data_IF_171327215636
#
_entry.id   IF_171327215636
#
_cell.length_a   1.000
_cell.length_b   1.000
_cell.length_c   1.000
_cell.angle_alpha   90.00
_cell.angle_beta   90.00
_cell.angle_gamma   90.00
#
_symmetry.space_group_name_H-M   'P 1'
#
loop_
_entity.id
_entity.type
_entity.pdbx_description
1 polymer ?
#
# COMPACT_ATOMS: atom_id res chain seq x y z
N UNK A 1 -12.01 10.59 13.53
CA UNK A 1 -11.14 9.44 14.20
C UNK A 1 -9.74 9.52 13.44
N UNK A 2 -8.83 8.88 14.12
CA UNK A 2 -7.65 9.02 12.85
C UNK A 2 -7.10 7.73 12.04
N UNK A 3 -7.75 6.97 12.83
CA UNK A 3 -7.88 5.79 12.29
C UNK A 3 -8.54 5.55 11.04
N UNK A 4 -9.83 6.07 11.25
CA UNK A 4 -10.58 6.23 9.45
C UNK A 4 -10.20 6.77 8.60
N UNK A 5 -9.54 8.22 9.12
CA UNK A 5 -8.87 9.03 8.11
C UNK A 5 -7.69 8.59 7.08
N UNK A 6 -6.83 7.40 8.18
CA UNK A 6 -5.72 6.39 7.40
C UNK A 6 -6.13 5.90 6.45
N UNK A 7 -6.83 5.14 7.11
CA UNK A 7 -7.88 3.83 6.31
C UNK A 7 -7.80 4.38 4.92
N UNK A 8 -8.97 5.92 4.92
CA UNK A 8 -9.50 6.08 3.38
C UNK A 8 -8.35 7.09 2.63
N UNK A 9 -7.25 7.20 3.08
CA UNK A 9 -6.05 7.57 2.61
C UNK A 9 -5.62 6.29 1.54
N UNK A 10 -5.07 5.13 2.29
CA UNK A 10 -4.55 3.64 2.15
C UNK A 10 -5.50 3.67 0.92
N UNK A 11 -7.11 3.64 1.17
CA UNK A 11 -8.06 3.59 -0.08
C UNK A 11 -8.16 4.45 -1.36
N UNK A 12 -7.71 5.34 -0.80
CA UNK A 12 -7.75 6.38 -2.38
C UNK A 12 -5.99 5.94 -3.15
N UNK A 13 -4.86 5.83 -2.42
CA UNK A 13 -3.77 5.82 -3.15
C UNK A 13 -4.59 4.02 -3.98
N UNK A 14 -4.46 2.95 -3.47
CA UNK A 14 -5.36 1.62 -4.20
C UNK A 14 -6.01 2.36 -5.40
N UNK A 15 -6.81 2.94 -5.44
CA UNK A 15 -7.65 3.60 -6.22
C UNK A 15 -6.71 4.10 -7.34
N UNK A 16 -5.97 5.57 -6.64
CA UNK A 16 -5.33 5.59 -7.66
C UNK A 16 -4.37 4.87 -8.36
N UNK A 17 -3.65 3.17 -7.67
CA UNK A 17 -3.02 2.68 -8.10
C UNK A 17 -3.28 1.60 -9.66
N UNK A 18 -4.97 1.24 -9.11
CA UNK A 18 -5.86 0.99 -10.18
C UNK A 18 -6.08 1.59 -11.11
N UNK A 19 -6.43 2.65 -11.36
CA UNK A 19 -6.08 4.26 -12.46
C UNK A 19 -5.18 4.68 -12.88
N UNK A 20 -3.98 4.40 -12.46
CA UNK A 20 -2.63 5.00 -12.90
C UNK A 20 -1.61 4.30 -12.43
N UNK A 21 -1.31 3.00 -13.60
CA UNK A 21 -0.42 1.14 -13.33
C UNK A 21 0.81 2.67 -13.59
N UNK A 22 1.10 3.92 -14.38
CA UNK A 22 2.18 4.28 -14.69
C UNK A 22 2.70 5.10 -13.34
N UNK A 23 2.07 5.20 -12.42
CA UNK A 23 2.56 5.75 -11.12
C UNK A 23 2.71 5.01 -10.00
N UNK A 24 2.66 3.39 -10.12
CA UNK A 24 1.95 2.18 -9.36
C UNK A 24 3.39 2.14 -8.49
N UNK A 25 4.50 2.09 -8.52
CA UNK A 25 5.90 2.38 -7.86
C UNK A 25 5.74 3.54 -6.89
N UNK A 26 5.31 4.60 -7.52
CA UNK A 26 5.12 5.87 -6.15
C UNK A 26 3.91 5.62 -5.51
N UNK A 27 2.75 5.16 -5.57
CA UNK A 27 1.61 4.80 -5.01
C UNK A 27 1.96 3.79 -4.03
N UNK A 28 2.75 2.69 -4.73
CA UNK A 28 3.48 1.68 -3.86
C UNK A 28 4.02 2.20 -2.59
N UNK A 29 4.87 2.81 -2.88
CA UNK A 29 5.84 3.38 -1.23
C UNK A 29 5.28 3.79 -0.76
N UNK A 30 4.34 5.19 -1.16
CA UNK A 30 3.86 5.74 0.11
C UNK A 30 2.88 4.68 0.88
N UNK A 31 1.99 3.89 0.36
CA UNK A 31 1.22 3.26 0.97
C UNK A 31 2.17 1.80 2.32
N UNK A 32 3.10 1.94 1.33
CA UNK A 32 4.17 0.92 2.11
C UNK A 32 4.49 1.75 3.19
N UNK A 33 4.84 3.52 3.31
CA UNK A 33 5.08 4.21 4.43
C UNK A 33 4.33 4.47 5.18
N UNK A 34 2.78 4.20 4.69
CA UNK A 34 1.71 4.21 6.02
C UNK A 34 1.60 3.41 6.46
N UNK A 35 1.29 1.85 6.12
CA UNK A 35 1.42 1.28 6.68
C UNK A 35 2.62 0.70 8.17
N UNK A 36 3.56 1.20 7.52
CA UNK A 36 5.14 1.34 8.37
C UNK A 36 4.14 2.67 9.55
N UNK A 37 4.06 3.46 9.29
CA UNK A 37 3.68 4.66 9.96
C UNK A 37 2.63 4.39 11.21
N UNK A 38 1.90 3.18 10.56
CA UNK A 38 0.46 2.48 11.57
C UNK A 38 0.93 1.65 12.63
N UNK A 39 1.80 0.49 11.85
CA UNK A 39 2.89 -0.22 13.04
C UNK A 39 3.81 0.26 13.89
N UNK A 40 4.73 1.99 13.36
CA UNK A 40 5.08 2.79 14.43
C UNK A 40 4.62 3.47 15.61
N UNK A 41 3.26 3.56 15.42
CA UNK A 41 2.44 3.62 15.84
C UNK A 41 1.62 3.05 17.23
N UNK A 42 2.33 1.36 16.93
CA UNK A 42 2.10 0.63 17.91
C UNK A 42 0.70 -0.02 18.20
N UNK A 43 0.00 0.45 16.79
CA UNK A 43 -1.52 0.01 16.55
C UNK A 43 -1.15 -1.53 15.77
N UNK A 44 -2.32 -2.38 15.78
CA UNK A 44 -2.58 -3.43 15.02
C UNK A 44 -2.90 -3.01 13.58
N UNK A 45 -2.39 -3.21 12.41
CA UNK A 45 -3.05 -3.21 11.54
C UNK A 45 -4.22 -4.17 11.34
N UNK A 46 -5.48 -3.79 10.73
CA UNK A 46 -6.59 -4.59 10.53
C UNK A 46 -6.55 -5.02 9.41
N UNK A 47 -6.73 -6.87 9.41
CA UNK A 47 -6.60 -7.85 8.57
C UNK A 47 -7.02 -7.57 6.93
N UNK A 48 -7.96 -6.60 7.13
CA UNK A 48 -8.41 -6.10 5.48
C UNK A 48 -6.72 -5.85 5.01
N UNK A 49 -6.32 -4.60 6.00
CA UNK A 49 -5.19 -3.85 5.23
C UNK A 49 -3.63 -4.71 4.59
N UNK A 50 -3.84 -5.51 5.52
CA UNK A 50 -3.02 -6.57 5.94
C UNK A 50 -2.91 -7.40 4.44
N UNK A 51 -3.88 -8.52 4.28
CA UNK A 51 -4.95 -8.79 3.11
C UNK A 51 -4.74 -7.95 1.95
N UNK A 52 -4.34 -7.12 2.38
CA UNK A 52 -4.38 -5.67 0.89
C UNK A 52 -2.58 -5.76 0.46
N UNK A 53 -1.77 -5.24 1.60
CA UNK A 53 -0.55 -5.49 1.41
C UNK A 53 -0.26 -6.44 0.69
N UNK A 54 -0.60 -8.29 0.91
CA UNK A 54 -0.26 -8.83 0.64
C UNK A 54 -0.35 -9.15 -0.77
N UNK A 55 -1.81 -8.81 -1.36
CA UNK A 55 -2.23 -8.94 -2.57
C UNK A 55 -1.54 -8.22 -3.70
N UNK A 56 -1.29 -6.76 -3.20
CA UNK A 56 -0.10 -5.86 -4.26
C UNK A 56 1.12 -7.24 -4.58
N UNK A 57 1.98 -7.29 -3.16
CA UNK A 57 3.19 -7.94 -3.22
C UNK A 57 2.81 -9.45 -3.89
N UNK A 58 2.21 -9.92 -4.19
CA UNK A 58 1.30 -11.02 -4.99
C UNK A 58 1.13 -10.70 -6.32
N UNK A 59 0.70 -9.73 -6.73
CA UNK A 59 0.12 -9.19 -7.97
C UNK A 59 1.08 -8.32 -8.73
N UNK A 60 2.22 -7.86 -7.83
CA UNK A 60 3.36 -7.50 -8.57
C UNK A 60 4.51 -7.63 -7.70
N UNK A 61 5.19 -9.22 -7.56
CA UNK A 61 6.40 -8.89 -7.35
C UNK A 61 7.87 -8.24 -7.75
N UNK A 62 8.35 -7.99 -6.89
CA UNK A 62 9.51 -6.81 -7.23
C UNK A 62 10.32 -7.29 -9.08
N UNK A 63 9.73 -7.05 -10.00
CA UNK A 63 10.44 -7.94 -11.03
C UNK A 63 11.86 -7.37 -10.66
N UNK A 64 12.89 -8.27 -10.99
CA UNK A 64 14.47 -7.90 -10.97
C UNK A 64 14.59 -7.80 -12.22
N UNK A 65 13.67 -7.50 -13.34
CA UNK A 65 13.75 -7.68 -14.78
C UNK A 65 14.61 -6.08 -15.20
N UNK A 66 15.82 -5.20 -14.68
CA UNK A 66 16.06 -4.25 -15.03
C UNK A 66 17.86 -4.97 -15.63
N UNK A 67 18.09 -5.76 -15.67
CA UNK A 67 19.26 -6.20 -16.62
C UNK A 67 19.14 -7.27 -18.06
N UNK A 68 18.93 -6.99 -18.82
CA UNK A 68 19.18 -6.98 -20.49
C UNK A 68 20.11 -5.89 -20.92
#
# INVERSE_FOLDING_TARGET
>A
MALEEIKARISLLLEEMVNQPEDEHQVREQLREKFNELRALGMPLPADLVALEKQLDERFPESPESFE
#
